data_IF_284652185592
#
_entry.id   IF_284652185592
#
_cell.length_a   1.000
_cell.length_b   1.000
_cell.length_c   1.000
_cell.angle_alpha   90.00
_cell.angle_beta   90.00
_cell.angle_gamma   90.00
#
_symmetry.space_group_name_H-M   'P 1'
#
loop_
_entity.id
_entity.type
_entity.pdbx_description
1 polymer ?
#
# COMPACT_ATOMS: atom_id res chain seq x y z
N UNK A 1 -7.24 -13.61 -3.57
CA UNK A 1 -6.88 -12.36 -3.88
C UNK A 1 -7.65 -11.65 -2.98
N UNK A 2 -6.52 -10.57 -2.63
CA UNK A 2 -6.11 -9.67 -1.41
C UNK A 2 -7.46 -8.75 -1.59
N UNK A 3 -7.91 -8.65 -0.46
CA UNK A 3 -9.54 -7.30 -0.40
C UNK A 3 -9.20 -6.38 0.78
N UNK A 4 -8.57 -4.94 0.94
CA UNK A 4 -8.82 -4.31 1.98
C UNK A 4 -9.80 -3.78 2.51
N UNK A 5 -9.59 -4.85 3.93
CA UNK A 5 -11.05 -4.74 4.82
C UNK A 5 -10.93 -3.26 5.99
N UNK A 6 -11.37 -2.23 6.46
CA UNK A 6 -11.85 -1.64 7.62
C UNK A 6 -12.74 -2.37 8.24
N UNK A 7 -11.91 -3.26 9.71
CA UNK A 7 -12.99 -3.81 10.45
C UNK A 7 -12.91 -2.62 11.79
N UNK A 8 -14.29 -2.32 11.97
CA UNK A 8 -14.66 -1.63 13.11
C UNK A 8 -14.59 -1.82 14.40
N UNK A 9 -13.52 -1.39 15.06
CA UNK A 9 -13.25 -2.24 16.54
C UNK A 9 -13.27 -1.43 17.26
N UNK A 10 -14.46 -1.49 18.27
CA UNK A 10 -15.09 -0.26 19.32
C UNK A 10 -13.60 -0.36 20.20
N UNK A 11 -12.80 1.38 19.95
CA UNK A 11 -11.81 1.30 21.08
C UNK A 11 -10.53 1.06 20.26
N UNK A 12 -10.26 1.03 19.28
CA UNK A 12 -9.42 0.21 18.67
C UNK A 12 -8.75 1.18 17.36
N UNK A 13 -7.10 2.07 17.49
CA UNK A 13 -6.71 2.53 16.31
C UNK A 13 -7.37 1.98 14.87
N UNK A 14 -7.59 2.72 13.91
CA UNK A 14 -8.12 2.85 12.60
C UNK A 14 -6.72 2.32 12.14
N UNK A 15 -7.04 0.86 11.73
CA UNK A 15 -6.11 -0.45 10.78
C UNK A 15 -6.80 -0.86 9.57
N UNK A 16 -5.66 -0.85 8.53
CA UNK A 16 -6.41 -1.39 7.35
C UNK A 16 -5.74 -3.22 7.57
N UNK A 17 -6.60 -4.05 7.22
CA UNK A 17 -6.40 -5.40 6.96
C UNK A 17 -6.35 -5.96 6.06
N UNK A 18 -5.43 -6.49 5.81
CA UNK A 18 -5.31 -7.36 4.37
C UNK A 18 -5.27 -8.68 4.44
N UNK A 19 -6.03 -9.34 3.97
CA UNK A 19 -6.27 -10.85 4.30
C UNK A 19 -5.63 -11.85 2.76
N UNK A 20 -4.96 -12.55 2.96
CA UNK A 20 -4.58 -13.31 1.61
C UNK A 20 -5.12 -14.83 2.29
N UNK A 21 -5.23 -16.09 1.51
CA UNK A 21 -5.02 -17.39 1.67
C UNK A 21 -4.45 -18.05 0.22
N UNK A 22 -4.30 -19.45 0.48
CA UNK A 22 -3.49 -19.66 -0.26
C UNK A 22 -4.21 -21.69 -0.07
N UNK A 23 -3.32 -22.63 -0.87
CA UNK A 23 -4.44 -23.76 -0.54
C UNK A 23 -3.15 -24.79 -0.28
N UNK A 24 -3.76 -26.24 0.50
CA UNK A 24 -2.46 -26.88 -0.05
C UNK A 24 -2.86 -28.21 -1.15
N UNK A 25 -1.61 -28.89 -1.06
CA UNK A 25 -2.09 -30.13 -2.03
C UNK A 25 -3.39 -30.63 -1.68
N UNK A 26 -3.55 -31.09 -0.19
CA UNK A 26 -5.39 -31.55 0.20
C UNK A 26 -6.09 -30.66 -0.18
N UNK A 27 -6.09 -29.21 -0.66
CA UNK A 27 -7.52 -28.55 -0.90
C UNK A 27 -8.15 -27.88 0.32
N UNK A 28 -6.57 -27.71 1.45
CA UNK A 28 -7.43 -27.33 2.63
C UNK A 28 -6.78 -25.65 2.43
N UNK A 29 -7.43 -24.36 2.96
CA UNK A 29 -7.70 -23.09 2.62
C UNK A 29 -5.94 -22.76 3.80
N UNK A 30 -5.13 -22.22 3.47
CA UNK A 30 -4.04 -21.14 4.32
C UNK A 30 -4.36 -20.11 4.20
N UNK A 31 -4.53 -19.39 5.70
CA UNK A 31 -5.22 -18.28 5.81
C UNK A 31 -4.38 -17.34 6.30
N UNK A 32 -3.87 -16.25 5.80
CA UNK A 32 -3.24 -15.82 6.70
C UNK A 32 -3.62 -13.63 6.43
N UNK A 33 -3.62 -12.93 7.41
CA UNK A 33 -4.33 -11.86 7.94
C UNK A 33 -2.85 -10.59 8.54
N UNK A 34 -3.04 -9.65 7.60
CA UNK A 34 -1.63 -8.57 7.93
C UNK A 34 -1.90 -7.40 8.31
N UNK A 35 -2.16 -6.64 9.59
CA UNK A 35 -3.56 -5.47 9.91
C UNK A 35 -2.16 -3.68 10.09
N UNK A 36 -2.02 -3.38 9.40
CA UNK A 36 -1.21 -2.43 9.30
C UNK A 36 -2.13 -0.90 9.97
N UNK A 37 -1.75 0.11 10.73
CA UNK A 37 -2.49 1.48 11.16
C UNK A 37 -2.82 2.14 9.86
N UNK A 38 -3.74 2.56 9.93
CA UNK A 38 -4.41 3.52 8.77
C UNK A 38 -3.69 4.81 8.67
N UNK A 39 -3.82 5.02 7.93
CA UNK A 39 -3.37 6.88 7.73
C UNK A 39 -4.33 7.51 7.28
N UNK A 40 -5.25 8.51 8.18
CA UNK A 40 -6.10 9.36 8.10
C UNK A 40 -5.66 10.21 6.95
N UNK A 41 -5.80 10.16 5.71
CA UNK A 41 -5.67 10.66 4.07
C UNK A 41 -6.69 10.01 3.04
N UNK A 42 -7.02 10.37 2.25
CA UNK A 42 -7.65 9.65 1.05
C UNK A 42 -6.66 9.88 0.23
N UNK A 43 -6.03 8.19 -0.28
CA UNK A 43 -4.84 7.91 -1.24
C UNK A 43 -6.05 7.55 -2.37
N UNK A 44 -5.94 8.01 -3.89
CA UNK A 44 -6.34 7.11 -5.36
C UNK A 44 -5.11 6.49 -5.58
N UNK A 45 -5.30 5.28 -5.95
CA UNK A 45 -4.63 4.44 -6.72
C UNK A 45 -3.60 3.57 -5.90
N UNK A 46 -4.14 3.67 -4.98
CA UNK A 46 -3.28 2.61 -3.41
C UNK A 46 -3.69 1.07 -4.14
N UNK A 47 -4.41 0.95 -4.96
CA UNK A 47 -4.83 -0.83 -5.40
C UNK A 47 -4.09 -1.18 -6.05
N UNK A 48 -3.35 0.06 -7.57
CA UNK A 48 -2.39 -0.49 -8.26
C UNK A 48 -0.94 -0.26 -7.87
N UNK A 49 -0.91 1.04 -7.07
CA UNK A 49 0.76 0.81 -6.17
C UNK A 49 0.72 -0.71 -5.43
N UNK A 50 -0.26 -1.46 -4.67
CA UNK A 50 -0.16 -2.81 -4.30
C UNK A 50 -0.30 -3.63 -5.30
N UNK A 51 -0.80 -3.48 -6.36
CA UNK A 51 -0.76 -4.95 -7.30
C UNK A 51 0.75 -5.05 -8.25
N UNK A 52 1.06 -3.40 -8.54
CA UNK A 52 2.22 -3.32 -8.47
C UNK A 52 3.70 -4.17 -8.29
N UNK A 53 3.49 -3.42 -6.51
CA UNK A 53 4.20 -4.01 -5.87
C UNK A 53 4.52 -5.75 -5.75
N UNK A 54 3.51 -5.68 -5.61
CA UNK A 54 3.20 -7.34 -5.10
C UNK A 54 4.05 -8.23 -6.45
N UNK A 55 3.45 -8.21 -7.48
CA UNK A 55 4.32 -8.82 -8.68
C UNK A 55 5.38 -9.49 -8.15
N UNK A 56 6.37 -8.02 -7.88
CA UNK A 56 7.82 -8.08 -7.66
C UNK A 56 7.96 -8.15 -6.65
N UNK A 57 7.23 -8.06 -5.59
CA UNK A 57 8.00 -8.65 -4.29
C UNK A 57 7.50 -10.37 -3.92
N UNK A 58 6.59 -10.73 -4.69
CA UNK A 58 6.08 -12.06 -5.06
C UNK A 58 6.93 -12.69 -5.45
N UNK A 59 7.64 -12.73 -6.70
CA UNK A 59 8.52 -13.15 -7.39
C UNK A 59 10.34 -13.02 -6.40
N UNK A 60 10.18 -11.85 -5.96
CA UNK A 60 11.51 -11.73 -4.56
C UNK A 60 11.23 -12.85 -3.91
N UNK A 61 10.13 -13.05 -3.50
CA UNK A 61 9.93 -14.35 -2.02
C UNK A 61 9.87 -15.54 -2.38
N UNK A 62 9.68 -15.80 -3.49
CA UNK A 62 9.74 -17.07 -4.76
C UNK A 62 11.29 -17.80 -5.31
N UNK A 63 11.76 -16.64 -5.32
CA UNK A 63 13.23 -17.02 -5.42
C UNK A 63 14.03 -17.11 -4.77
N UNK A 64 13.61 -16.69 -3.45
CA UNK A 64 13.91 -16.69 -1.67
C UNK A 64 14.15 -18.23 -1.44
N UNK A 65 12.66 -19.04 -1.95
CA UNK A 65 12.90 -20.23 -1.58
C UNK A 65 13.11 -21.17 -2.57
N UNK A 66 14.03 -21.86 -1.75
CA UNK A 66 15.34 -22.68 -2.70
C UNK A 66 13.94 -23.87 -3.79
N UNK A 67 14.38 -23.93 -4.89
CA UNK A 67 13.37 -25.03 -5.54
C UNK A 67 12.01 -24.48 -6.29
N UNK A 68 11.68 -23.65 -5.64
CA UNK A 68 9.93 -23.18 -5.62
C UNK A 68 9.56 -22.39 -7.44
N UNK A 69 10.71 -22.03 -7.54
CA UNK A 69 10.68 -20.84 -8.99
C UNK A 69 10.62 -21.97 -9.89
N UNK A 70 10.87 -23.57 -9.66
CA UNK A 70 11.08 -24.19 -11.04
C UNK A 70 9.53 -24.95 -10.89
N UNK A 71 9.02 -24.96 -9.61
CA UNK A 71 7.48 -25.83 -9.18
C UNK A 71 6.55 -25.04 -9.97
N UNK A 72 5.71 -25.64 -10.47
CA UNK A 72 4.52 -25.22 -11.01
C UNK A 72 3.53 -24.01 -10.24
N UNK A 73 3.25 -23.06 -10.78
CA UNK A 73 2.37 -22.31 -10.34
C UNK A 73 3.01 -21.50 -8.81
N UNK A 74 4.01 -21.77 -8.52
CA UNK A 74 4.91 -21.90 -6.82
C UNK A 74 4.15 -21.50 -5.86
N UNK A 75 3.35 -22.90 -6.00
CA UNK A 75 3.18 -23.22 -4.80
C UNK A 75 4.01 -23.72 -3.80
N UNK A 76 4.08 -23.75 -2.56
CA UNK A 76 4.42 -23.76 -1.39
C UNK A 76 4.05 -24.93 -0.75
N UNK A 77 5.27 -25.73 -0.50
CA UNK A 77 4.72 -27.28 0.61
C UNK A 77 4.16 -26.96 1.57
N UNK A 78 3.32 -27.98 2.02
CA UNK A 78 2.38 -27.99 2.66
C UNK A 78 2.42 -28.43 4.40
N UNK A 79 3.69 -28.39 4.20
CA UNK A 79 4.57 -28.06 6.07
C UNK A 79 4.91 -26.53 5.83
N UNK A 80 4.54 -25.60 5.37
CA UNK A 80 4.62 -23.97 5.39
C UNK A 80 3.48 -23.74 5.99
N UNK A 81 4.29 -23.18 7.00
CA UNK A 81 3.18 -22.22 7.75
C UNK A 81 2.54 -21.20 6.95
N UNK A 82 0.96 -21.04 7.53
CA UNK A 82 0.59 -19.38 6.52
C UNK A 82 1.33 -18.42 6.44
N UNK A 83 1.51 -17.78 7.38
CA UNK A 83 2.65 -16.61 8.15
C UNK A 83 3.78 -16.87 7.13
N UNK A 84 4.35 -17.88 6.88
CA UNK A 84 5.86 -18.20 6.22
C UNK A 84 6.04 -18.48 4.40
N UNK A 85 4.35 -18.48 4.22
CA UNK A 85 4.08 -18.12 2.92
C UNK A 85 4.49 -17.19 2.20
N UNK A 86 5.48 -17.73 0.89
CA UNK A 86 6.11 -16.88 -0.53
C UNK A 86 4.95 -15.22 -0.49
N UNK A 87 3.55 -15.47 -0.78
CA UNK A 87 2.69 -14.56 -0.66
C UNK A 87 2.47 -13.79 0.38
N UNK A 88 2.62 -14.32 2.04
CA UNK A 88 2.58 -13.59 3.54
C UNK A 88 3.62 -12.48 3.48
N UNK A 89 4.91 -13.19 3.19
CA UNK A 89 6.09 -12.62 3.31
C UNK A 89 6.33 -11.63 2.24
N UNK A 90 5.75 -11.36 1.06
CA UNK A 90 5.75 -10.93 0.11
C UNK A 90 5.11 -9.87 0.31
N UNK A 91 3.15 -9.89 0.84
CA UNK A 91 2.40 -9.01 0.98
C UNK A 91 2.75 -7.94 2.39
N UNK A 92 3.85 -8.66 3.56
CA UNK A 92 4.61 -7.70 4.59
C UNK A 92 5.40 -6.57 3.99
N UNK A 93 6.31 -7.02 2.67
CA UNK A 93 7.19 -6.53 2.46
C UNK A 93 6.85 -5.05 1.66
N UNK A 94 5.23 -5.06 1.08
CA UNK A 94 4.87 -4.45 0.05
C UNK A 94 3.72 -3.37 1.01
N UNK A 95 3.33 -3.92 1.87
CA UNK A 95 2.40 -3.27 2.91
C UNK A 95 3.28 -2.38 3.90
N UNK A 96 4.63 -2.19 4.07
CA UNK A 96 5.73 -1.72 4.73
C UNK A 96 5.82 -0.64 3.51
N UNK A 97 6.66 -1.08 2.20
CA UNK A 97 6.90 -0.03 0.97
C UNK A 97 5.32 0.83 0.84
N UNK A 98 4.41 0.51 1.05
CA UNK A 98 3.35 1.22 1.02
C UNK A 98 3.33 2.26 2.26
N UNK A 99 3.25 2.00 3.04
CA UNK A 99 3.06 2.79 4.58
C UNK A 99 4.18 4.01 4.48
N UNK A 100 5.46 3.15 4.04
CA UNK A 100 5.99 4.81 3.64
C UNK A 100 5.89 5.57 2.74
N UNK A 101 5.67 5.16 1.92
CA UNK A 101 5.25 5.93 0.71
C UNK A 101 3.78 6.99 0.48
N UNK A 102 3.00 6.47 1.58
CA UNK A 102 2.20 7.12 2.02
C UNK A 102 1.85 7.99 3.13
N UNK A 103 2.72 7.82 4.25
CA UNK A 103 3.11 8.34 4.89
C UNK A 103 4.33 9.77 4.60
N UNK A 104 4.95 9.64 4.14
CA UNK A 104 5.80 10.71 2.98
C UNK A 104 4.86 11.32 2.46
N UNK A 105 3.87 10.81 1.43
CA UNK A 105 3.09 11.71 0.82
C UNK A 105 2.12 12.78 1.27
N UNK A 106 1.50 11.73 2.47
CA UNK A 106 1.14 12.72 3.35
C UNK A 106 1.17 14.40 4.13
N UNK A 107 3.09 14.18 4.44
CA UNK A 107 3.86 14.87 4.71
C UNK A 107 3.80 16.43 3.55
N UNK A 108 4.05 15.57 2.50
CA UNK A 108 4.08 16.64 1.57
C UNK A 108 2.53 17.53 1.15
N UNK A 109 2.05 16.79 1.25
CA UNK A 109 0.23 17.12 0.52
C UNK A 109 0.10 18.27 1.98
N UNK A 110 0.67 17.86 3.15
CA UNK A 110 0.17 18.89 4.28
C UNK A 110 0.83 20.07 3.84
N UNK A 111 2.09 19.56 3.70
CA UNK A 111 2.74 20.80 3.56
C UNK A 111 2.43 22.11 2.51
N UNK A 112 2.23 21.29 1.06
CA UNK A 112 1.82 21.79 0.11
C UNK A 112 0.02 22.59 0.13
N UNK A 113 -0.42 22.21 0.91
CA UNK A 113 -1.59 22.88 1.94
C UNK A 113 -1.92 23.79 2.40
N UNK A 114 -0.56 24.03 3.57
CA UNK A 114 -0.38 25.13 4.21
C UNK A 114 0.38 26.03 3.69
N UNK A 115 1.12 25.59 2.17
CA UNK A 115 1.78 27.16 1.33
C UNK A 115 0.36 27.85 0.63
N UNK A 116 -0.39 26.58 0.25
CA UNK A 116 -1.78 27.60 -0.30
C UNK A 116 -2.82 27.97 0.86
N UNK A 117 -3.21 27.74 1.54
CA UNK A 117 -3.74 28.65 2.76
C UNK A 117 -2.96 30.01 2.45
N UNK A 118 -1.66 30.00 2.95
CA UNK A 118 -1.10 31.13 3.13
C UNK A 118 -1.38 32.16 2.00
N UNK A 119 -1.13 31.78 0.93
CA UNK A 119 -1.49 32.54 -0.42
C UNK A 119 -2.67 33.26 -0.72
N UNK A 120 -3.87 32.20 -0.44
CA UNK A 120 -5.09 32.03 -0.90
C UNK A 120 -6.01 33.15 0.35
N UNK A 121 -5.49 32.97 1.66
CA UNK A 121 -6.01 33.85 2.81
C UNK A 121 -6.23 35.61 2.26
N UNK A 122 -5.86 36.07 1.17
CA UNK A 122 -6.10 37.57 0.48
C UNK A 122 -7.20 37.32 -0.65
N UNK A 123 -7.68 36.52 -0.96
CA UNK A 123 -8.73 36.89 -2.38
C UNK A 123 -10.19 35.54 -1.63
N UNK A 124 -11.50 36.17 -2.50
CA UNK A 124 -12.56 35.91 -1.80
C UNK A 124 -13.11 34.60 -2.38
N UNK A 125 -13.74 34.48 -1.38
CA UNK A 125 -14.51 33.07 -0.57
C UNK A 125 -14.97 32.03 -1.63
N UNK A 126 -15.42 32.03 -2.34
CA UNK A 126 -16.40 30.94 -3.27
C UNK A 126 -15.74 30.86 -4.70
N UNK A 127 -14.74 31.22 -5.29
CA UNK A 127 -13.90 30.64 -5.91
C UNK A 127 -13.06 29.62 -5.41
N UNK A 128 -12.55 29.93 -3.71
CA UNK A 128 -11.42 29.00 -3.44
C UNK A 128 -12.14 27.90 -3.11
N UNK A 129 -13.08 27.72 -2.50
CA UNK A 129 -13.64 26.28 -1.99
C UNK A 129 -13.60 24.95 -3.20
N UNK A 130 -13.98 25.11 -4.78
CA UNK A 130 -13.69 24.82 -5.99
C UNK A 130 -12.30 24.59 -6.00
N UNK A 131 -11.50 25.29 -5.78
CA UNK A 131 -10.08 24.99 -5.70
C UNK A 131 -9.75 24.34 -5.08
N UNK A 132 -9.85 24.48 -3.74
CA UNK A 132 -9.54 23.70 -2.51
C UNK A 132 -9.78 22.60 -2.55
N UNK A 133 -10.95 21.71 -3.34
CA UNK A 133 -10.92 20.61 -3.27
C UNK A 133 -10.43 20.11 -4.53
N UNK A 134 -10.04 20.86 -5.64
CA UNK A 134 -9.34 20.35 -6.78
C UNK A 134 -8.07 20.29 -6.50
N UNK A 135 -7.28 20.94 -5.42
CA UNK A 135 -6.17 21.11 -4.68
C UNK A 135 -5.81 19.75 -3.74
N UNK A 136 -6.80 19.93 -3.14
CA UNK A 136 -6.93 18.48 -2.24
C UNK A 136 -6.77 17.51 -3.15
N UNK A 137 -7.46 17.09 -4.39
CA UNK A 137 -7.48 15.83 -4.71
C UNK A 137 -6.48 15.59 -5.80
N UNK A 138 -5.93 16.98 -5.94
CA UNK A 138 -4.63 16.33 -7.06
C UNK A 138 -3.21 16.05 -6.21
N UNK A 139 -2.87 16.64 -5.06
CA UNK A 139 -2.65 16.54 -3.49
C UNK A 139 -2.80 14.99 -3.25
N UNK A 140 -3.88 14.00 -3.16
CA UNK A 140 -4.48 12.98 -2.83
C UNK A 140 -3.56 11.87 -4.14
N UNK A 141 -3.60 12.64 -4.85
CA UNK A 141 -2.70 11.56 -5.96
C UNK A 141 -1.70 11.57 -5.94
N UNK A 142 -0.86 10.31 -6.03
CA UNK A 142 0.16 9.30 -5.14
C UNK A 142 0.88 9.59 -6.45
N UNK A 143 1.66 10.61 -6.32
CA UNK A 143 2.63 11.24 -7.73
C UNK A 143 4.25 10.68 -7.15
N UNK A 144 4.65 9.72 -7.89
CA UNK A 144 5.85 9.30 -7.44
C UNK A 144 6.95 10.43 -8.27
N UNK A 145 7.81 11.30 -7.46
CA UNK A 145 8.64 12.39 -7.56
C UNK A 145 9.58 11.64 -7.91
N UNK A 146 10.32 11.00 -9.16
CA UNK A 146 11.45 10.76 -9.62
C UNK A 146 12.50 12.47 -9.01
N UNK A 147 13.10 11.95 -8.06
CA UNK A 147 14.23 13.08 -7.94
C UNK A 147 15.15 13.47 -9.12
N UNK A 148 15.44 14.66 -9.44
CA UNK A 148 15.92 14.59 -10.57
C UNK A 148 17.49 14.42 -10.49
N UNK A 149 18.18 13.98 -9.44
CA UNK A 149 19.77 14.12 -8.90
C UNK A 149 19.54 12.49 -9.09
N UNK A 150 19.73 11.31 -9.40
CA UNK A 150 20.31 9.82 -9.28
C UNK A 150 20.08 9.39 -10.35
N UNK A 151 20.41 10.26 -11.56
CA UNK A 151 20.80 9.85 -13.36
C UNK A 151 22.27 10.60 -13.77
N UNK A 152 23.32 10.28 -13.12
CA UNK A 152 24.47 10.44 -12.84
C UNK A 152 25.10 9.18 -12.74
N UNK A 153 25.37 8.29 -13.33
CA UNK A 153 26.45 7.52 -13.45
C UNK A 153 26.87 7.44 -14.41
#
# INVERSE_FOLDING_TARGET
MVTSISLPSPGAEPHLSVVGSTMTSTAEPRIFSIKIPAIDCFFSGTGDMFAALMLVRLKEAVCNVEGLLEKDAWISDDEVEATELPLARATEKVLASMHEVLAKTKIARDEEIEKWKNVVGGRAKDEDSKREGLVRSKAAESRKRLDPGEARV
#
